data_IF_722141757289
#
_entry.id   IF_722141757289
#
_cell.length_a   1.000
_cell.length_b   1.000
_cell.length_c   1.000
_cell.angle_alpha   90.00
_cell.angle_beta   90.00
_cell.angle_gamma   90.00
#
_symmetry.space_group_name_H-M   'P 1'
#
loop_
_entity.id
_entity.type
_entity.pdbx_description
1 polymer ?
#
# COMPACT_ATOMS: atom_id res chain seq x y z
N UNK A 1 -37.75 54.82 35.01
CA UNK A 1 -36.87 54.82 34.59
C UNK A 1 -35.93 53.51 34.25
N UNK A 2 -35.94 52.83 32.97
CA UNK A 2 -35.78 51.59 32.86
C UNK A 2 -33.87 51.41 33.29
N UNK A 3 -33.10 50.23 33.87
CA UNK A 3 -31.78 50.23 33.75
C UNK A 3 -31.53 48.94 34.01
N UNK A 4 -31.27 48.62 32.64
CA UNK A 4 -30.86 46.76 32.94
C UNK A 4 -29.26 46.98 33.15
N UNK A 5 -29.08 45.80 34.15
CA UNK A 5 -27.17 45.38 34.06
C UNK A 5 -27.28 44.29 33.67
N UNK A 6 -26.57 43.84 32.57
CA UNK A 6 -26.16 43.17 31.78
C UNK A 6 -24.52 42.59 32.38
N UNK A 7 -24.88 40.92 33.12
CA UNK A 7 -23.25 40.85 33.28
C UNK A 7 -22.37 40.28 32.69
N UNK A 8 -21.08 41.34 31.86
CA UNK A 8 -20.47 41.12 31.10
C UNK A 8 -19.86 39.15 30.94
N UNK A 9 -19.59 38.92 29.74
CA UNK A 9 -19.31 37.73 29.35
C UNK A 9 -17.99 37.82 29.07
N UNK A 10 -17.17 36.83 30.68
CA UNK A 10 -15.89 37.01 30.59
C UNK A 10 -15.55 35.88 28.89
N UNK A 11 -14.08 36.96 28.82
CA UNK A 11 -14.01 35.83 27.35
C UNK A 11 -12.76 35.18 28.01
N UNK A 12 -12.91 33.98 27.76
CA UNK A 12 -11.96 33.05 28.21
C UNK A 12 -10.52 33.14 27.32
N UNK A 13 -9.49 33.17 27.80
CA UNK A 13 -8.06 33.09 27.13
C UNK A 13 -8.32 31.87 26.41
N UNK A 14 -7.44 32.37 24.75
CA UNK A 14 -7.29 30.93 23.48
C UNK A 14 -6.91 29.71 24.05
N UNK A 15 -6.08 29.99 25.67
CA UNK A 15 -5.40 28.63 26.15
C UNK A 15 -5.79 27.36 27.08
N UNK A 16 -7.50 27.71 27.03
CA UNK A 16 -8.58 27.17 27.21
C UNK A 16 -9.97 26.64 26.17
N UNK A 17 -9.24 26.69 24.89
CA UNK A 17 -9.81 25.99 23.54
C UNK A 17 -9.72 24.56 24.02
N UNK A 18 -10.56 23.09 24.24
CA UNK A 18 -10.14 21.96 24.23
C UNK A 18 -9.96 21.73 22.78
N UNK A 19 -8.66 21.71 22.82
CA UNK A 19 -7.99 20.88 21.28
C UNK A 19 -9.11 19.76 21.12
N UNK A 20 -9.57 19.90 19.80
CA UNK A 20 -10.36 18.70 18.87
C UNK A 20 -9.91 17.50 19.57
N UNK A 21 -10.19 16.78 20.25
CA UNK A 21 -9.92 15.16 20.76
C UNK A 21 -9.86 14.85 19.15
N UNK A 22 -8.12 14.69 19.06
CA UNK A 22 -7.37 14.22 17.62
C UNK A 22 -7.66 13.19 17.94
N UNK A 23 -8.76 12.24 16.71
CA UNK A 23 -8.75 10.84 16.38
C UNK A 23 -7.61 10.23 16.62
N UNK A 24 -7.15 8.98 16.81
CA UNK A 24 -5.80 8.08 17.27
C UNK A 24 -5.90 7.18 16.01
N UNK A 25 -5.19 7.66 14.82
CA UNK A 25 -5.54 6.93 13.99
C UNK A 25 -4.14 4.99 14.58
N UNK A 26 -5.34 4.10 13.94
CA UNK A 26 -4.90 3.05 14.22
C UNK A 26 -3.06 3.01 13.61
N UNK A 27 -2.10 2.05 14.41
CA UNK A 27 -1.09 2.23 13.60
C UNK A 27 -1.41 1.01 12.26
N UNK A 28 -0.78 1.57 11.32
CA UNK A 28 -0.65 0.42 9.92
C UNK A 28 0.55 0.36 9.63
N UNK A 29 0.56 -1.05 8.86
CA UNK A 29 1.76 -1.44 8.38
C UNK A 29 1.49 -1.64 6.55
N UNK A 30 2.06 -1.84 6.45
CA UNK A 30 2.30 -1.96 4.69
C UNK A 30 2.60 -3.77 4.45
N UNK A 31 3.16 -4.31 5.48
CA UNK A 31 3.44 -5.92 5.52
C UNK A 31 2.81 -6.61 5.60
N UNK A 32 2.80 -7.12 4.61
CA UNK A 32 2.02 -8.53 4.34
C UNK A 32 2.47 -9.78 4.41
N UNK A 33 1.99 -10.74 5.13
CA UNK A 33 2.39 -12.55 5.47
C UNK A 33 2.79 -12.96 3.66
N UNK A 34 4.03 -13.59 3.36
CA UNK A 34 4.09 -13.85 2.06
C UNK A 34 3.85 -15.66 2.39
N UNK A 35 4.12 -15.79 3.57
CA UNK A 35 3.94 -17.16 3.85
C UNK A 35 5.08 -17.82 5.02
N UNK A 36 4.43 -18.83 5.56
CA UNK A 36 5.02 -19.31 6.97
C UNK A 36 4.98 -20.89 7.21
N UNK A 37 5.76 -21.49 7.67
CA UNK A 37 6.03 -22.32 7.89
C UNK A 37 6.56 -22.87 9.77
N UNK A 38 6.88 -24.41 10.03
CA UNK A 38 7.58 -24.55 11.38
C UNK A 38 9.17 -23.63 11.65
N UNK A 39 9.78 -23.32 10.29
CA UNK A 39 10.89 -22.86 9.94
C UNK A 39 11.30 -21.58 10.03
N UNK A 40 10.68 -20.66 8.89
CA UNK A 40 10.69 -19.38 8.02
C UNK A 40 9.50 -18.67 8.42
N UNK A 41 9.18 -17.37 8.60
CA UNK A 41 8.51 -16.90 8.32
C UNK A 41 8.83 -15.81 7.40
N UNK A 42 8.04 -15.20 6.51
CA UNK A 42 8.43 -14.03 5.55
C UNK A 42 6.53 -13.24 6.29
N UNK A 43 7.62 -11.71 5.63
CA UNK A 43 6.74 -10.58 5.38
C UNK A 43 7.23 -10.10 4.67
N UNK A 44 5.90 -9.43 3.29
CA UNK A 44 6.74 -8.39 2.44
C UNK A 44 6.35 -7.05 2.27
N UNK A 45 6.84 -5.93 1.82
CA UNK A 45 6.26 -4.81 1.45
C UNK A 45 6.86 -4.77 0.10
N UNK A 46 5.85 -3.86 -1.05
CA UNK A 46 5.83 -3.92 -2.10
C UNK A 46 5.98 -2.12 -2.66
N UNK A 47 6.84 -1.45 -2.91
CA UNK A 47 7.06 -0.26 -3.24
C UNK A 47 7.46 0.31 -4.28
N UNK A 48 6.59 1.20 -5.90
CA UNK A 48 7.21 1.90 -6.36
C UNK A 48 8.57 2.24 -6.68
N UNK A 49 9.39 1.98 -7.87
CA UNK A 49 10.56 2.58 -8.04
C UNK A 49 10.22 4.09 -8.02
N UNK A 50 10.45 5.18 -7.36
CA UNK A 50 10.71 6.39 -7.30
C UNK A 50 11.31 7.12 -8.80
N UNK A 51 12.57 6.19 -8.81
CA UNK A 51 13.96 6.37 -9.91
C UNK A 51 13.05 5.95 -11.47
N UNK A 52 12.29 4.81 -11.76
CA UNK A 52 12.33 4.17 -12.70
C UNK A 52 10.78 3.97 -12.75
N UNK A 53 10.28 4.44 -13.96
CA UNK A 53 8.88 3.97 -14.05
C UNK A 53 8.17 2.62 -14.23
N UNK A 54 9.38 1.78 -14.41
CA UNK A 54 8.88 0.19 -15.13
C UNK A 54 9.37 -0.60 -13.89
N UNK A 55 9.70 0.44 -12.75
CA UNK A 55 10.29 -0.70 -11.52
C UNK A 55 9.64 -0.95 -10.43
N UNK A 56 9.64 -2.13 -9.69
CA UNK A 56 8.77 -2.19 -7.97
C UNK A 56 9.87 -3.17 -7.60
N UNK A 57 10.51 -2.67 -6.42
CA UNK A 57 11.33 -3.18 -5.02
C UNK A 57 10.16 -4.10 -4.43
N UNK A 58 10.13 -5.32 -4.14
CA UNK A 58 9.83 -6.01 -3.05
C UNK A 58 11.01 -6.56 -2.30
N UNK A 59 10.36 -6.04 -0.54
CA UNK A 59 10.90 -6.17 0.37
C UNK A 59 10.96 -7.11 1.28
N UNK A 60 11.29 -8.10 1.84
CA UNK A 60 11.01 -9.49 1.64
C UNK A 60 11.91 -9.86 3.37
N UNK A 61 10.87 -9.17 4.18
CA UNK A 61 11.59 -9.97 5.61
C UNK A 61 11.66 -11.28 5.90
N UNK A 62 12.65 -11.99 6.10
CA UNK A 62 12.67 -13.21 6.55
C UNK A 62 12.68 -13.69 7.91
N UNK A 63 11.93 -14.15 8.54
CA UNK A 63 12.40 -14.85 10.04
C UNK A 63 12.35 -15.74 10.73
N UNK A 64 13.59 -16.42 10.92
CA UNK A 64 13.91 -17.47 11.56
C UNK A 64 13.18 -17.56 12.66
N UNK A 65 12.31 -19.17 13.07
CA UNK A 65 11.40 -19.02 14.00
C UNK A 65 12.14 -20.39 15.06
N UNK A 66 13.22 -21.24 14.35
CA UNK A 66 13.97 -21.83 15.31
C UNK A 66 14.89 -21.63 15.91
N UNK A 67 15.27 -22.52 16.66
CA UNK A 67 16.88 -22.54 17.82
C UNK A 67 18.24 -22.97 16.38
N UNK A 68 17.59 -23.12 15.60
CA UNK A 68 19.21 -23.58 14.53
C UNK A 68 18.87 -22.14 13.34
N UNK A 69 20.52 -22.45 13.21
CA UNK A 69 21.10 -21.35 11.42
C UNK A 69 20.37 -22.02 10.44
N UNK A 70 19.40 -21.03 9.88
CA UNK A 70 19.21 -21.08 8.40
C UNK A 70 19.90 -20.49 7.37
N UNK A 71 20.61 -21.11 6.08
CA UNK A 71 21.30 -20.81 5.15
C UNK A 71 20.84 -21.52 3.99
N UNK A 72 22.10 -20.57 3.12
CA UNK A 72 21.23 -21.55 1.74
C UNK A 72 20.07 -20.66 1.10
N UNK A 73 19.65 -19.57 1.20
CA UNK A 73 18.55 -19.17 1.08
C UNK A 73 17.98 -19.03 -0.54
N UNK A 74 17.03 -19.64 -1.07
CA UNK A 74 17.23 -19.21 -2.83
C UNK A 74 15.53 -18.88 -2.87
N UNK A 75 15.52 -17.71 -3.45
CA UNK A 75 14.18 -16.95 -3.93
C UNK A 75 13.91 -17.51 -4.96
N UNK A 76 12.68 -17.52 -5.10
CA UNK A 76 12.48 -17.74 -6.99
C UNK A 76 10.79 -17.19 -7.08
N UNK A 77 10.45 -16.53 -8.45
CA UNK A 77 9.41 -16.17 -8.81
C UNK A 77 9.12 -16.52 -10.08
N UNK A 78 8.01 -17.18 -10.65
CA UNK A 78 7.33 -17.40 -11.84
C UNK A 78 7.19 -16.28 -12.53
N UNK A 79 8.00 -15.51 -13.70
CA UNK A 79 7.97 -14.55 -14.45
C UNK A 79 6.17 -14.69 -15.49
N UNK A 80 5.93 -13.91 -15.27
CA UNK A 80 4.67 -13.58 -16.51
C UNK A 80 5.24 -12.62 -17.33
N UNK A 81 3.90 -11.82 -18.52
CA UNK A 81 4.13 -11.65 -19.79
C UNK A 81 4.40 -9.64 -18.54
N UNK A 82 3.70 -9.75 -17.84
CA UNK A 82 3.66 -8.08 -17.34
C UNK A 82 4.91 -7.99 -16.04
N UNK A 83 5.32 -9.03 -15.42
CA UNK A 83 6.46 -8.97 -14.34
C UNK A 83 7.19 -10.06 -14.44
N UNK A 84 8.46 -8.88 -14.18
CA UNK A 84 9.28 -10.28 -14.50
C UNK A 84 10.90 -9.95 -13.13
N UNK A 85 11.00 -11.20 -12.37
CA UNK A 85 12.39 -10.95 -11.71
C UNK A 85 13.34 -10.33 -11.77
N UNK A 86 14.02 -9.45 -11.52
CA UNK A 86 15.17 -9.25 -12.23
C UNK A 86 16.25 -9.86 -11.72
N UNK A 87 17.14 -10.54 -12.32
CA UNK A 87 18.13 -11.76 -11.65
C UNK A 87 19.55 -10.84 -12.67
N UNK A 88 20.63 -11.53 -12.17
CA UNK A 88 21.90 -11.35 -12.71
C UNK A 88 21.96 -11.84 -14.22
N UNK A 89 23.32 -11.16 -14.43
CA UNK A 89 23.05 -10.97 -15.77
C UNK A 89 23.62 -12.84 -16.32
N UNK A 90 23.30 -13.07 -17.39
CA UNK A 90 23.02 -14.42 -17.91
C UNK A 90 22.39 -15.46 -16.90
N UNK A 91 21.86 -15.17 -15.94
CA UNK A 91 20.78 -15.77 -15.23
C UNK A 91 19.19 -16.49 -16.17
N UNK A 92 18.98 -17.40 -16.52
CA UNK A 92 17.43 -17.90 -16.81
C UNK A 92 16.19 -17.28 -16.07
N UNK A 93 15.05 -17.36 -16.60
CA UNK A 93 13.79 -16.62 -15.96
C UNK A 93 13.11 -17.55 -15.07
N UNK A 94 14.29 -19.21 -15.01
CA UNK A 94 13.52 -20.19 -14.40
C UNK A 94 14.77 -19.64 -12.85
N UNK A 95 15.89 -19.23 -12.87
CA UNK A 95 17.02 -18.94 -11.59
C UNK A 95 16.37 -18.53 -10.64
N UNK A 96 16.50 -19.59 -9.32
CA UNK A 96 16.45 -18.69 -7.94
C UNK A 96 17.81 -17.70 -7.97
N UNK A 97 17.13 -16.49 -7.13
CA UNK A 97 18.06 -15.40 -6.75
C UNK A 97 18.27 -15.99 -5.38
N UNK A 98 19.62 -16.29 -4.74
CA UNK A 98 20.85 -16.81 -3.67
C UNK A 98 20.24 -15.40 -2.68
N UNK A 99 20.08 -15.34 -1.66
CA UNK A 99 20.31 -14.21 -0.14
C UNK A 99 21.18 -14.21 0.31
N UNK A 100 21.67 -13.12 -0.30
CA UNK A 100 23.12 -12.87 0.44
C UNK A 100 23.53 -12.90 1.84
N UNK A 101 22.65 -13.60 2.83
CA UNK A 101 22.65 -13.74 4.35
C UNK A 101 22.69 -15.09 5.27
N UNK A 102 22.74 -15.28 5.67
CA UNK A 102 22.55 -16.24 6.79
C UNK A 102 21.48 -15.92 7.86
N UNK A 103 20.54 -16.57 8.52
CA UNK A 103 19.52 -16.19 9.74
C UNK A 103 20.31 -16.86 10.60
N UNK A 104 21.02 -16.11 11.97
CA UNK A 104 20.87 -17.11 12.78
C UNK A 104 19.71 -17.32 13.99
N UNK A 105 19.37 -18.17 15.39
CA UNK A 105 18.25 -18.80 15.77
C UNK A 105 17.72 -17.40 16.05
N UNK A 106 16.15 -17.20 16.24
CA UNK A 106 15.23 -16.12 15.95
C UNK A 106 15.56 -14.80 15.55
N UNK A 107 16.83 -14.22 14.43
CA UNK A 107 16.94 -13.48 13.98
C UNK A 107 15.96 -13.16 12.49
N UNK A 108 16.14 -12.12 12.17
CA UNK A 108 15.52 -11.47 10.94
C UNK A 108 16.35 -10.76 10.62
N UNK A 109 16.24 -10.95 9.02
CA UNK A 109 16.75 -9.96 7.63
C UNK A 109 15.90 -9.70 6.67
N UNK A 110 16.51 -8.88 5.93
CA UNK A 110 15.97 -8.44 4.82
C UNK A 110 16.54 -8.54 3.55
N UNK A 111 15.67 -9.28 2.64
CA UNK A 111 16.29 -8.99 1.26
C UNK A 111 15.43 -8.13 0.38
N UNK A 112 15.97 -7.55 -0.91
CA UNK A 112 14.94 -6.92 -1.36
C UNK A 112 15.28 -7.18 -3.22
N UNK A 113 13.78 -7.63 -3.35
CA UNK A 113 13.89 -8.30 -4.86
C UNK A 113 13.02 -6.97 -5.76
N UNK A 114 14.02 -6.89 -7.07
CA UNK A 114 13.27 -5.54 -8.04
C UNK A 114 12.51 -6.03 -9.14
N UNK A 115 11.46 -6.16 -9.71
CA UNK A 115 10.66 -6.95 -10.66
C UNK A 115 10.73 -5.22 -11.75
N UNK A 116 10.17 -5.83 -13.14
CA UNK A 116 10.38 -4.94 -14.25
C UNK A 116 8.93 -5.18 -14.78
N UNK A 117 8.30 -4.18 -14.95
CA UNK A 117 6.93 -4.10 -15.03
C UNK A 117 6.56 -3.71 -16.63
N UNK A 118 5.88 -4.60 -17.22
CA UNK A 118 5.34 -4.53 -18.41
C UNK A 118 3.52 -3.38 -18.59
N UNK A 119 2.71 -3.89 -17.67
CA UNK A 119 1.58 -3.41 -17.36
C UNK A 119 0.81 -3.49 -15.98
N UNK A 120 0.18 -1.93 -15.55
CA UNK A 120 -0.12 -2.28 -14.25
C UNK A 120 -1.67 -1.75 -14.17
N UNK A 121 -2.55 -1.87 -15.02
CA UNK A 121 -3.92 -1.94 -15.40
C UNK A 121 -4.54 -2.81 -14.67
N UNK A 122 -3.93 -3.77 -14.69
CA UNK A 122 -4.67 -5.42 -14.01
C UNK A 122 -4.05 -6.33 -12.76
N UNK A 123 -4.83 -6.20 -11.24
CA UNK A 123 -3.61 -7.09 -10.31
C UNK A 123 -2.81 -8.23 -11.21
N UNK A 124 -1.93 -8.38 -10.64
CA UNK A 124 -0.45 -9.74 -10.83
C UNK A 124 -0.48 -10.36 -9.88
N UNK A 125 -0.65 -11.67 -9.98
CA UNK A 125 0.00 -12.57 -9.24
C UNK A 125 0.36 -13.61 -9.72
N UNK A 126 1.99 -13.69 -8.56
CA UNK A 126 3.49 -14.70 -9.06
C UNK A 126 3.32 -15.43 -7.81
N UNK A 127 3.49 -17.14 -8.94
CA UNK A 127 4.07 -17.89 -8.01
C UNK A 127 5.25 -17.63 -7.39
N UNK A 128 5.77 -18.29 -6.42
CA UNK A 128 7.18 -18.05 -5.70
C UNK A 128 7.19 -19.39 -4.89
N UNK A 129 8.65 -19.48 -4.77
CA UNK A 129 9.09 -20.82 -3.77
C UNK A 129 10.13 -19.76 -3.40
N UNK A 130 10.51 -20.54 -1.98
CA UNK A 130 11.79 -20.41 -1.15
C UNK A 130 12.35 -21.37 -0.80
N UNK A 131 13.40 -22.17 -1.13
CA UNK A 131 14.37 -22.93 -0.79
C UNK A 131 15.54 -22.81 0.32
N UNK A 132 15.76 -23.39 1.14
CA UNK A 132 16.64 -23.12 2.52
C UNK A 132 17.05 -24.60 3.22
N UNK A 133 18.22 -24.19 3.81
CA UNK A 133 18.44 -25.48 4.72
C UNK A 133 18.61 -25.03 6.36
N UNK A 134 18.38 -26.01 6.96
CA UNK A 134 18.02 -25.48 8.42
C UNK A 134 19.43 -26.36 8.70
N UNK A 135 20.17 -26.03 9.53
CA UNK A 135 21.71 -26.37 10.44
C UNK A 135 21.17 -27.28 11.63
N UNK A 136 20.68 -28.41 11.26
CA UNK A 136 20.51 -28.93 13.14
C UNK A 136 21.94 -29.54 13.60
N UNK A 137 21.89 -30.40 14.87
CA UNK A 137 23.19 -30.86 15.64
C UNK A 137 23.64 -32.36 14.75
N UNK A 138 22.67 -32.71 14.41
CA UNK A 138 23.06 -34.08 13.73
C UNK A 138 23.11 -34.15 12.17
N UNK A 139 22.82 -32.83 11.52
CA UNK A 139 22.83 -32.54 10.20
C UNK A 139 22.26 -31.15 9.77
N UNK A 140 21.63 -31.65 8.40
CA UNK A 140 21.04 -30.63 7.58
C UNK A 140 19.83 -31.32 7.15
N UNK A 141 18.94 -30.14 7.37
CA UNK A 141 17.56 -30.54 6.32
C UNK A 141 17.12 -29.26 5.11
N UNK A 142 16.97 -29.98 4.13
CA UNK A 142 16.38 -28.91 2.76
C UNK A 142 15.09 -28.40 3.12
N UNK A 143 14.93 -27.49 3.13
CA UNK A 143 13.26 -27.19 3.39
C UNK A 143 12.67 -26.15 1.96
N UNK A 144 11.25 -26.17 1.71
CA UNK A 144 11.10 -25.61 0.78
C UNK A 144 9.48 -24.88 1.39
N UNK A 145 9.21 -23.90 1.30
CA UNK A 145 8.12 -23.21 1.42
C UNK A 145 7.32 -22.61 -0.18
N UNK A 146 6.34 -22.97 -0.41
CA UNK A 146 5.29 -22.32 -1.92
C UNK A 146 4.83 -21.29 -1.33
N UNK A 147 4.94 -19.84 -2.40
CA UNK A 147 3.77 -18.59 -1.90
C UNK A 147 3.45 -17.98 -3.01
N UNK A 148 2.59 -16.95 -2.97
CA UNK A 148 1.79 -16.54 -3.88
C UNK A 148 1.80 -14.48 -3.69
N UNK A 149 2.93 -14.64 -4.31
CA UNK A 149 3.32 -12.50 -4.35
C UNK A 149 2.23 -11.82 -5.32
N UNK A 150 1.32 -11.15 -4.72
CA UNK A 150 0.14 -10.51 -4.91
C UNK A 150 0.22 -9.10 -5.13
N UNK A 151 0.64 -8.56 -6.38
CA UNK A 151 0.70 -6.99 -7.00
C UNK A 151 -0.74 -6.54 -7.07
N UNK A 152 -1.08 -5.81 -6.36
CA UNK A 152 -2.57 -5.34 -6.14
C UNK A 152 -1.87 -3.78 -7.33
N UNK A 153 -3.07 -3.57 -8.06
CA UNK A 153 -3.07 -1.96 -8.60
C UNK A 153 -2.74 -0.87 -7.63
N UNK A 154 -2.88 -0.86 -6.83
CA UNK A 154 -2.52 0.37 -5.72
C UNK A 154 -0.54 0.18 -5.09
N UNK A 155 -0.07 -0.95 -5.33
CA UNK A 155 1.16 -1.19 -5.46
C UNK A 155 1.91 -0.41 -6.80
N UNK A 156 1.20 0.13 -7.88
CA UNK A 156 2.27 0.52 -8.99
C UNK A 156 2.11 2.16 -9.10
N UNK A 157 0.93 2.53 -7.62
CA UNK A 157 0.62 4.15 -7.72
C UNK A 157 1.40 4.59 -6.55
N UNK A 158 2.10 5.87 -7.04
CA UNK A 158 3.04 6.36 -6.01
C UNK A 158 2.25 7.47 -5.05
N UNK A 159 2.41 8.37 -4.37
CA UNK A 159 2.25 9.20 -3.64
C UNK A 159 2.37 10.72 -3.66
N UNK A 160 1.83 11.61 -4.76
CA UNK A 160 2.40 12.38 -5.42
C UNK A 160 1.83 13.34 -5.07
N UNK A 161 2.57 14.82 -4.33
CA UNK A 161 1.60 15.76 -3.86
C UNK A 161 1.04 16.43 -5.57
N UNK A 162 -0.25 17.10 -5.01
CA UNK A 162 -0.67 17.86 -5.75
C UNK A 162 -1.31 18.89 -5.65
N UNK A 163 -1.21 20.46 -6.13
CA UNK A 163 -1.92 21.62 -5.39
C UNK A 163 -3.13 21.60 -5.96
N UNK A 164 -4.01 22.33 -5.57
CA UNK A 164 -5.37 22.48 -5.87
C UNK A 164 -5.61 23.09 -6.55
N UNK A 165 -5.09 23.95 -6.95
CA UNK A 165 -4.89 24.63 -8.74
C UNK A 165 -4.59 23.72 -9.76
N UNK A 166 -3.82 23.02 -9.64
CA UNK A 166 -3.03 21.56 -10.80
C UNK A 166 -4.21 20.93 -10.93
N UNK A 167 -5.06 20.12 -9.61
CA UNK A 167 -6.40 19.10 -9.52
C UNK A 167 -7.36 19.89 -10.45
N UNK A 168 -8.05 21.05 -10.05
CA UNK A 168 -8.73 21.77 -10.71
C UNK A 168 -8.05 21.63 -12.36
N UNK A 169 -7.06 21.91 -12.86
CA UNK A 169 -6.66 22.51 -14.24
C UNK A 169 -6.79 20.47 -14.70
N UNK A 170 -6.56 20.09 -13.67
CA UNK A 170 -6.43 18.73 -14.32
C UNK A 170 -8.06 18.19 -14.25
N UNK A 171 -8.68 18.23 -13.67
CA UNK A 171 -10.13 17.68 -13.66
C UNK A 171 -10.52 18.60 -14.92
N UNK A 172 -10.51 19.70 -15.33
CA UNK A 172 -11.07 20.62 -16.51
C UNK A 172 -10.26 20.11 -17.95
N UNK A 173 -8.67 19.46 -17.69
CA UNK A 173 -8.34 19.41 -19.06
C UNK A 173 -8.94 18.70 -19.94
N UNK A 174 -9.75 17.75 -19.88
CA UNK A 174 -10.55 17.02 -20.23
C UNK A 174 -9.86 15.50 -20.65
N UNK A 175 -8.60 15.75 -20.14
CA UNK A 175 -7.72 14.01 -19.98
C UNK A 175 -8.02 13.00 -18.96
N UNK A 176 -8.95 13.02 -17.94
CA UNK A 176 -9.50 12.33 -17.58
C UNK A 176 -10.92 11.98 -17.89
N UNK A 177 -10.99 11.29 -19.12
CA UNK A 177 -11.89 10.60 -19.70
C UNK A 177 -12.66 9.16 -19.09
N UNK A 178 -12.00 8.63 -18.14
CA UNK A 178 -12.65 7.31 -17.47
C UNK A 178 -13.62 7.99 -15.77
N UNK A 179 -14.53 7.12 -16.04
CA UNK A 179 -14.67 7.87 -14.29
C UNK A 179 -15.58 6.27 -14.10
N UNK A 180 -15.49 6.54 -12.90
CA UNK A 180 -16.73 5.61 -11.77
C UNK A 180 -16.39 5.58 -10.59
N UNK A 181 -17.42 4.90 -10.22
CA UNK A 181 -18.34 5.28 -8.65
C UNK A 181 -18.36 3.99 -7.93
N UNK A 182 -18.28 4.02 -6.31
CA UNK A 182 -18.66 3.08 -5.40
C UNK A 182 -19.19 3.50 -4.73
N UNK A 183 -20.39 2.57 -3.59
CA UNK A 183 -21.07 3.27 -2.55
C UNK A 183 -21.27 1.78 -1.79
N UNK A 184 -20.81 1.56 -0.48
CA UNK A 184 -20.58 0.80 0.51
C UNK A 184 -21.09 1.41 1.97
N UNK A 185 -20.88 0.43 2.83
CA UNK A 185 -20.74 0.91 4.39
C UNK A 185 -19.07 0.25 4.50
N UNK A 186 -18.50 1.25 5.24
CA UNK A 186 -17.18 0.67 5.72
C UNK A 186 -16.91 0.05 7.06
N UNK A 187 -16.27 -0.41 7.30
CA UNK A 187 -15.76 -1.60 8.81
C UNK A 187 -15.98 -0.07 10.14
N UNK A 188 -15.37 0.93 9.63
CA UNK A 188 -14.89 1.94 10.51
C UNK A 188 -16.19 3.35 9.92
N UNK A 189 -16.54 4.04 11.50
CA UNK A 189 -17.58 4.88 10.94
C UNK A 189 -16.97 6.35 10.87
N UNK A 190 -15.54 6.38 11.33
CA UNK A 190 -15.08 7.64 11.21
C UNK A 190 -13.77 8.01 10.62
N UNK A 191 -14.69 9.35 9.56
CA UNK A 191 -14.17 9.52 8.40
C UNK A 191 -12.41 9.90 8.21
N UNK A 192 -12.00 10.33 9.30
CA UNK A 192 -10.52 10.67 9.50
C UNK A 192 -9.67 9.30 9.32
N UNK A 193 -10.27 8.23 9.85
CA UNK A 193 -9.46 6.60 9.49
C UNK A 193 -9.91 6.28 8.26
N UNK A 194 -10.78 6.52 7.77
CA UNK A 194 -11.03 6.13 6.73
C UNK A 194 -10.54 7.09 5.50
N UNK A 195 -9.94 8.42 5.53
CA UNK A 195 -9.39 8.34 4.93
C UNK A 195 -8.22 8.50 4.67
N UNK A 196 -7.78 7.96 6.37
CA UNK A 196 -6.08 8.10 6.64
C UNK A 196 -5.67 6.09 5.94
N UNK A 197 -6.85 5.56 5.93
CA UNK A 197 -6.82 4.18 5.77
C UNK A 197 -6.28 4.53 4.10
N UNK A 198 -7.32 4.84 2.98
CA UNK A 198 -7.21 5.46 1.73
C UNK A 198 -5.85 6.06 1.07
N UNK A 199 -5.36 6.92 2.52
CA UNK A 199 -4.29 7.43 1.98
C UNK A 199 -3.05 6.86 1.80
N UNK A 200 -2.88 6.26 2.85
CA UNK A 200 -2.22 5.04 3.90
C UNK A 200 -1.79 3.77 3.19
N UNK A 201 -3.21 2.71 2.55
CA UNK A 201 -2.47 1.60 1.76
C UNK A 201 -2.75 1.98 0.04
N UNK A 202 -3.46 2.86 -0.20
CA UNK A 202 -3.73 3.08 -1.64
C UNK A 202 -2.46 4.42 -2.38
N UNK A 203 -1.73 4.69 -1.25
CA UNK A 203 -0.79 5.98 -2.21
C UNK A 203 -1.58 7.28 -2.35
N UNK A 204 -2.11 7.61 -1.94
CA UNK A 204 -3.01 9.33 -2.14
C UNK A 204 -2.89 10.16 -1.40
N UNK A 205 -2.66 11.15 -1.99
CA UNK A 205 -2.48 12.54 -1.06
C UNK A 205 -3.66 13.20 -1.14
N UNK A 206 -4.67 13.88 0.10
CA UNK A 206 -5.21 15.03 0.30
C UNK A 206 -5.07 16.10 -0.29
N UNK A 207 -5.73 16.42 -1.56
CA UNK A 207 -5.62 17.52 -2.46
C UNK A 207 -6.42 18.88 -1.26
N UNK A 208 -7.48 18.56 -0.73
CA UNK A 208 -8.65 19.17 0.17
C UNK A 208 -9.59 18.44 0.74
N UNK A 209 -10.19 18.75 1.90
CA UNK A 209 -10.64 18.45 2.97
C UNK A 209 -11.64 19.32 3.51
N UNK A 210 -13.06 19.22 3.23
CA UNK A 210 -13.81 19.75 3.80
C UNK A 210 -15.02 18.49 4.28
N UNK A 211 -15.44 18.97 5.71
CA UNK A 211 -16.12 18.34 6.26
C UNK A 211 -15.90 16.91 6.29
N UNK A 212 -16.61 15.72 6.15
CA UNK A 212 -16.60 14.14 5.52
C UNK A 212 -16.74 14.29 4.43
N UNK A 213 -15.93 14.88 3.62
CA UNK A 213 -15.77 15.11 1.87
C UNK A 213 -14.07 14.93 1.73
N UNK A 214 -13.41 14.77 1.04
CA UNK A 214 -12.34 14.87 0.88
C UNK A 214 -11.93 14.80 -1.12
N UNK A 215 -10.84 15.39 -1.32
CA UNK A 215 -10.77 15.35 -3.06
C UNK A 215 -8.80 14.92 -2.82
N UNK A 216 -8.98 13.26 -3.39
CA UNK A 216 -7.42 12.97 -3.17
C UNK A 216 -7.00 12.62 -4.43
N UNK A 217 -5.76 13.00 -4.86
CA UNK A 217 -4.95 12.33 -5.55
C UNK A 217 -3.96 11.61 -5.54
N UNK A 218 -3.34 10.54 -6.79
CA UNK A 218 -2.53 9.47 -7.08
C UNK A 218 -2.14 9.47 -8.52
N UNK A 219 -0.97 9.46 -8.70
CA UNK A 219 -0.49 9.08 -9.88
C UNK A 219 0.26 7.44 -10.03
N UNK A 220 0.35 6.90 -11.11
CA UNK A 220 0.64 5.48 -11.54
C UNK A 220 2.25 5.96 -11.72
N UNK A 221 3.20 4.93 -11.48
CA UNK A 221 4.63 4.93 -12.05
C UNK A 221 4.13 5.09 -13.86
N UNK A 222 3.91 4.45 -14.33
CA UNK A 222 3.81 4.93 -15.63
C UNK A 222 2.55 6.04 -16.14
N UNK A 223 2.85 6.83 -15.28
CA UNK A 223 1.62 8.34 -15.53
C UNK A 223 0.26 8.29 -15.47
N UNK A 224 -0.43 7.30 -15.30
CA UNK A 224 -1.49 7.45 -15.37
C UNK A 224 -2.05 8.09 -14.20
N UNK A 225 -3.47 9.71 -13.91
CA UNK A 225 -3.60 9.90 -12.89
C UNK A 225 -4.83 9.95 -12.44
N UNK A 226 -5.05 9.73 -11.25
CA UNK A 226 -6.33 9.33 -10.69
C UNK A 226 -6.40 10.20 -9.58
N UNK A 227 -8.23 10.84 -9.68
CA UNK A 227 -8.27 11.74 -8.90
C UNK A 227 -9.91 11.28 -8.26
N UNK A 228 -9.76 11.06 -6.92
CA UNK A 228 -11.27 10.37 -6.11
C UNK A 228 -11.56 11.47 -5.08
N UNK A 229 -12.76 11.56 -5.37
CA UNK A 229 -13.75 11.97 -4.26
C UNK A 229 -14.27 11.55 -3.34
N UNK A 230 -14.13 11.10 -2.08
CA UNK A 230 -14.11 10.73 -1.03
C UNK A 230 -15.53 11.33 0.03
N UNK A 231 -16.52 10.85 -0.03
CA UNK A 231 -17.51 11.31 1.13
C UNK A 231 -18.12 10.09 1.75
N UNK A 232 -18.61 10.99 2.78
CA UNK A 232 -19.23 9.86 4.14
C UNK A 232 -20.61 10.24 4.21
N UNK A 233 -21.33 9.87 4.18
CA UNK A 233 -22.62 10.40 4.36
C UNK A 233 -23.70 9.08 5.11
N UNK A 234 -24.48 9.32 6.43
CA UNK A 234 -25.18 8.38 6.84
C UNK A 234 -24.28 6.89 7.39
N UNK A 235 -23.19 6.99 7.69
CA UNK A 235 -22.17 5.90 7.75
C UNK A 235 -21.96 5.22 6.30
N UNK A 236 -22.39 5.52 5.29
CA UNK A 236 -22.43 5.05 4.34
C UNK A 236 -20.82 5.83 3.51
N UNK A 237 -19.98 5.45 2.96
CA UNK A 237 -18.92 6.06 1.90
C UNK A 237 -19.35 6.05 0.45
N UNK A 238 -19.04 7.07 0.05
CA UNK A 238 -19.56 7.21 -2.03
C UNK A 238 -18.00 7.84 -2.05
N UNK A 239 -17.15 7.17 -3.04
CA UNK A 239 -16.07 7.09 -3.73
C UNK A 239 -16.08 7.65 -5.30
N UNK A 240 -16.21 8.88 -5.63
CA UNK A 240 -16.27 8.65 -7.36
C UNK A 240 -14.99 9.16 -7.61
N UNK A 241 -14.57 8.12 -8.59
CA UNK A 241 -13.10 8.55 -9.09
C UNK A 241 -12.98 8.91 -10.55
N UNK A 242 -12.09 9.99 -11.15
CA UNK A 242 -11.56 9.71 -12.61
C UNK A 242 -9.97 9.41 -12.85
N UNK A 243 -10.22 8.81 -14.02
CA UNK A 243 -8.77 8.57 -14.58
C UNK A 243 -8.37 8.68 -15.77
N UNK A 244 -7.31 8.72 -15.85
CA UNK A 244 -6.92 8.40 -17.66
C UNK A 244 -6.99 6.90 -18.28
N UNK A 245 -7.43 6.34 -16.99
CA UNK A 245 -7.66 4.58 -17.86
C UNK A 245 -8.48 4.15 -16.65
N UNK A 246 -9.45 3.03 -17.30
CA UNK A 246 -10.80 3.26 -16.32
C UNK A 246 -10.41 1.44 -15.85
N UNK A 247 -9.50 0.29 -16.33
CA UNK A 247 -9.33 -0.25 -16.08
C UNK A 247 -8.83 -0.59 -14.55
N UNK A 248 -7.02 0.13 -14.65
CA UNK A 248 -7.14 0.76 -13.31
C UNK A 248 -7.61 1.71 -12.32
N UNK A 249 -8.30 2.82 -12.35
CA UNK A 249 -9.43 2.83 -11.92
C UNK A 249 -10.08 2.02 -11.17
N UNK A 250 -11.01 1.12 -12.08
CA UNK A 250 -12.09 0.20 -11.25
C UNK A 250 -11.19 -0.57 -10.29
N UNK A 251 -10.21 -1.22 -10.74
CA UNK A 251 -9.21 -2.22 -9.91
C UNK A 251 -8.93 -1.74 -8.27
N UNK A 252 -8.51 -0.03 -8.82
CA UNK A 252 -8.10 0.54 -7.41
C UNK A 252 -9.14 1.08 -6.50
N UNK A 253 -10.50 1.15 -7.26
CA UNK A 253 -11.44 1.13 -6.43
C UNK A 253 -12.16 0.25 -5.65
N UNK A 254 -11.80 -1.39 -6.51
CA UNK A 254 -12.42 -2.00 -5.74
C UNK A 254 -11.12 -3.36 -4.76
N UNK A 255 -10.22 -2.30 -5.02
CA UNK A 255 -9.33 -2.22 -3.83
C UNK A 255 -9.69 -1.81 -2.59
N UNK A 256 -9.62 -0.41 -2.96
CA UNK A 256 -10.02 0.35 -2.00
C UNK A 256 -11.33 0.03 -0.71
N UNK A 257 -12.66 -0.58 -2.03
CA UNK A 257 -13.72 -1.27 -0.77
C UNK A 257 -13.09 -2.55 -0.39
N UNK A 258 -12.87 -3.54 -0.75
CA UNK A 258 -12.19 -4.80 -0.19
C UNK A 258 -11.11 -4.47 1.36
N UNK A 259 -10.38 -3.40 1.45
CA UNK A 259 -9.95 -2.49 2.58
C UNK A 259 -10.80 -2.06 3.56
N UNK A 260 -12.07 -1.40 3.44
CA UNK A 260 -12.51 -0.65 4.16
C UNK A 260 -13.57 -1.41 4.33
N UNK A 261 -14.01 -2.55 3.63
CA UNK A 261 -15.32 -3.39 4.71
C UNK A 261 -14.73 -4.89 5.47
#
# INVERSE_FOLDING_TARGET
>A
AEGITTPSKEQVPPSQAETPVAVQLPPMSSYVTLGENNSIKMTCDIRASHQRGDQVIVSVVFSNLTDHTIKDLEFNVMDTMNLKLIRSMGSSHHDAIKVPFILLPSAQNEGQFAFNIQEIKVPQKLKGTLTYIVKMDEGSTHEKIDFKLTFPCSSFLVATPCKGSNFTSLLESGDLTEKSSIQFTPQDSEFPVVLAKVCFYHHFRVVEQVEKSASVYSKSMQGHHICLLVKMVNDSIKIDGKSTDGSLLSNVLDEIKTMLV
#
